data_IF_776638353684
#
_entry.id   IF_776638353684
#
_cell.length_a   1.000
_cell.length_b   1.000
_cell.length_c   1.000
_cell.angle_alpha   90.00
_cell.angle_beta   90.00
_cell.angle_gamma   90.00
#
_symmetry.space_group_name_H-M   'P 1'
#
loop_
_entity.id
_entity.type
_entity.pdbx_description
1 polymer ?
#
# COMPACT_ATOMS: atom_id res chain seq x y z
N UNK A 1 -1.24 -6.97 64.38
CA UNK A 1 -0.49 -8.09 64.56
C UNK A 1 0.79 -8.46 63.43
N UNK A 2 1.72 -8.50 63.96
CA UNK A 2 2.89 -9.21 64.63
C UNK A 2 3.21 -10.13 63.51
N UNK A 3 4.31 -9.49 62.14
CA UNK A 3 6.36 -9.82 63.15
C UNK A 3 6.49 -10.45 62.68
N UNK A 4 7.49 -10.69 61.26
CA UNK A 4 8.78 -11.77 61.83
C UNK A 4 9.48 -11.67 60.78
N UNK A 5 10.95 -11.00 61.11
CA UNK A 5 12.03 -10.92 60.38
C UNK A 5 12.87 -12.03 60.27
N UNK A 6 13.57 -12.98 59.25
CA UNK A 6 14.50 -13.46 59.30
C UNK A 6 15.66 -13.42 58.09
N UNK A 7 16.86 -12.65 58.61
CA UNK A 7 18.04 -12.04 58.16
C UNK A 7 19.09 -13.51 57.86
N UNK A 8 19.89 -13.45 56.76
CA UNK A 8 20.55 -14.47 56.20
C UNK A 8 21.49 -13.87 54.96
N UNK A 9 22.54 -13.23 55.65
CA UNK A 9 24.37 -13.13 55.15
C UNK A 9 24.58 -14.50 54.35
N UNK A 10 25.24 -13.61 53.27
CA UNK A 10 26.63 -14.04 53.14
C UNK A 10 26.88 -15.18 52.10
N UNK A 11 28.21 -14.15 51.12
CA UNK A 11 29.27 -15.02 50.50
C UNK A 11 28.98 -15.50 48.98
N UNK A 12 29.25 -15.25 48.05
CA UNK A 12 29.53 -15.55 46.76
C UNK A 12 30.63 -14.81 45.89
N UNK A 13 31.21 -13.82 46.48
CA UNK A 13 32.17 -13.12 45.46
C UNK A 13 33.63 -13.87 45.86
N UNK A 14 34.05 -14.60 44.72
CA UNK A 14 35.14 -15.39 44.68
C UNK A 14 35.36 -16.60 43.50
N UNK A 15 34.80 -16.10 42.16
CA UNK A 15 34.94 -17.25 40.83
C UNK A 15 35.10 -16.50 39.92
N UNK A 16 35.40 -15.70 39.66
CA UNK A 16 35.59 -15.19 38.01
C UNK A 16 36.64 -14.27 38.10
N UNK A 17 37.64 -14.33 38.51
CA UNK A 17 38.96 -13.96 38.45
C UNK A 17 39.92 -14.81 37.68
N UNK A 18 39.79 -15.96 37.82
CA UNK A 18 41.21 -17.08 37.39
C UNK A 18 40.89 -17.95 36.13
N UNK A 19 40.14 -17.34 35.48
CA UNK A 19 40.02 -17.51 33.69
C UNK A 19 40.89 -16.77 32.61
N UNK A 20 41.02 -15.59 33.56
CA UNK A 20 41.85 -14.51 32.15
C UNK A 20 43.33 -14.42 32.20
N UNK A 21 44.33 -15.57 32.86
CA UNK A 21 45.35 -15.57 33.24
C UNK A 21 46.48 -16.79 32.34
N UNK A 22 45.89 -17.38 31.42
CA UNK A 22 46.52 -18.80 30.63
C UNK A 22 46.50 -18.25 29.10
N UNK A 23 46.25 -17.43 28.63
CA UNK A 23 46.20 -17.16 26.92
C UNK A 23 47.24 -16.22 26.37
N UNK A 24 48.52 -16.49 27.35
CA UNK A 24 49.42 -15.42 27.13
C UNK A 24 50.39 -16.33 26.10
N UNK A 25 50.16 -16.62 24.70
CA UNK A 25 51.19 -17.42 24.02
C UNK A 25 52.37 -17.00 23.53
N UNK A 26 53.77 -17.71 23.71
CA UNK A 26 54.79 -17.19 23.79
C UNK A 26 55.12 -16.88 22.74
N UNK A 27 55.41 -16.14 21.77
CA UNK A 27 56.19 -15.84 20.40
C UNK A 27 58.05 -16.23 20.62
N UNK A 28 58.50 -16.93 19.90
CA UNK A 28 59.07 -17.23 19.26
C UNK A 28 59.77 -17.08 18.10
N UNK A 29 60.99 -15.67 18.23
CA UNK A 29 61.70 -15.22 17.04
C UNK A 29 62.23 -16.46 16.09
N UNK A 30 61.60 -16.80 14.61
CA UNK A 30 61.99 -16.80 13.97
C UNK A 30 63.66 -16.91 13.17
N UNK A 31 64.86 -17.43 12.94
CA UNK A 31 65.75 -17.24 12.76
C UNK A 31 65.89 -16.52 11.11
N UNK A 32 66.99 -15.56 10.56
CA UNK A 32 67.21 -14.96 9.79
C UNK A 32 67.55 -15.53 8.67
N UNK A 33 66.78 -15.55 7.60
CA UNK A 33 67.39 -16.45 6.25
C UNK A 33 68.50 -15.34 5.51
N UNK A 34 69.49 -16.68 5.31
CA UNK A 34 70.29 -15.97 4.32
C UNK A 34 69.93 -15.89 2.66
N UNK A 35 70.25 -14.55 2.02
CA UNK A 35 70.13 -14.26 0.70
C UNK A 35 71.24 -14.83 0.38
N UNK A 36 71.05 -15.78 -0.89
CA UNK A 36 71.67 -16.70 -1.83
C UNK A 36 70.81 -15.76 -2.97
N UNK A 37 71.80 -14.28 -3.31
CA UNK A 37 71.07 -14.55 -4.81
C UNK A 37 71.72 -15.43 -6.11
N UNK A 38 70.97 -15.76 -7.04
CA UNK A 38 70.86 -16.37 -8.43
C UNK A 38 70.87 -15.00 -9.39
N UNK A 39 72.17 -15.09 -10.35
CA UNK A 39 71.63 -14.24 -11.43
C UNK A 39 71.38 -14.83 -12.57
N UNK A 40 70.13 -14.32 -12.71
CA UNK A 40 69.09 -14.82 -14.01
C UNK A 40 68.56 -13.99 -14.54
N UNK A 41 68.69 -13.18 -15.89
CA UNK A 41 67.82 -11.98 -16.57
C UNK A 41 66.61 -13.34 -17.33
N UNK A 42 65.49 -12.36 -16.43
CA UNK A 42 64.15 -13.59 -17.06
C UNK A 42 63.58 -11.88 -17.70
N UNK A 43 62.89 -11.77 -19.03
CA UNK A 43 62.09 -11.19 -19.36
C UNK A 43 61.31 -10.51 -19.09
N UNK A 44 61.12 -8.91 -18.81
CA UNK A 44 59.97 -7.82 -18.36
C UNK A 44 58.75 -8.32 -18.53
N UNK A 45 57.87 -8.94 -18.06
CA UNK A 45 56.64 -9.09 -18.11
C UNK A 45 56.27 -7.65 -17.66
N UNK A 46 55.53 -7.15 -18.42
CA UNK A 46 54.68 -5.95 -17.92
C UNK A 46 53.94 -5.94 -16.57
N UNK A 47 53.60 -5.04 -15.96
CA UNK A 47 52.45 -4.89 -14.78
C UNK A 47 51.40 -5.42 -15.21
N UNK A 48 51.24 -6.87 -14.65
CA UNK A 48 50.00 -7.86 -14.62
C UNK A 48 48.95 -6.47 -14.04
N UNK A 49 48.30 -5.85 -14.33
CA UNK A 49 47.10 -5.17 -14.02
C UNK A 49 46.29 -6.00 -13.51
N UNK A 50 46.41 -6.39 -11.98
CA UNK A 50 45.34 -6.92 -11.01
C UNK A 50 44.09 -6.40 -11.43
N UNK A 51 43.39 -6.53 -11.90
CA UNK A 51 42.03 -6.22 -12.02
C UNK A 51 41.42 -6.62 -10.42
N UNK A 52 41.49 -5.07 -10.01
CA UNK A 52 41.01 -5.63 -8.36
C UNK A 52 39.64 -5.97 -8.04
N UNK A 53 38.98 -6.82 -7.39
CA UNK A 53 37.67 -7.80 -6.96
C UNK A 53 37.30 -6.73 -7.39
N UNK A 54 35.78 -6.56 -8.03
CA UNK A 54 34.87 -5.46 -8.20
C UNK A 54 34.15 -5.85 -6.53
N UNK A 55 34.34 -4.83 -5.77
CA UNK A 55 33.60 -4.65 -4.32
C UNK A 55 32.26 -5.31 -4.44
N UNK A 56 31.89 -5.78 -3.43
CA UNK A 56 30.74 -6.80 -3.51
C UNK A 56 29.63 -5.13 -3.25
N UNK A 57 28.70 -4.82 -3.40
CA UNK A 57 27.39 -3.92 -3.87
C UNK A 57 27.19 -3.83 -2.15
N UNK A 58 27.34 -2.57 -1.47
CA UNK A 58 26.93 -1.88 -0.49
C UNK A 58 25.25 -1.68 -0.08
N UNK A 59 25.27 -3.01 0.92
CA UNK A 59 23.61 -2.94 1.30
C UNK A 59 23.45 -2.38 2.45
N UNK A 60 22.63 -1.26 2.10
CA UNK A 60 22.11 -0.47 3.17
C UNK A 60 20.74 -1.00 3.49
N UNK A 61 20.25 -1.53 5.04
CA UNK A 61 19.10 -1.43 5.34
C UNK A 61 18.36 -0.77 6.10
N UNK A 62 17.60 -0.05 5.73
CA UNK A 62 16.75 0.87 6.49
C UNK A 62 15.33 0.46 6.83
N UNK A 63 15.50 1.37 8.11
CA UNK A 63 13.92 0.82 8.80
C UNK A 63 12.52 1.89 8.33
N UNK A 64 11.75 1.64 7.23
CA UNK A 64 10.74 2.23 6.68
C UNK A 64 9.35 2.52 7.05
N UNK A 65 9.11 1.14 7.39
CA UNK A 65 7.65 1.41 8.12
C UNK A 65 7.46 1.19 8.92
N UNK A 66 7.21 1.70 10.17
CA UNK A 66 7.16 1.31 11.41
C UNK A 66 5.95 1.10 12.04
N UNK A 67 5.81 0.19 13.09
CA UNK A 67 4.70 -1.02 13.18
C UNK A 67 2.86 -0.17 13.07
N UNK A 68 2.69 0.39 13.24
CA UNK A 68 1.37 0.83 13.15
C UNK A 68 1.16 1.37 12.06
N UNK A 69 1.93 1.48 11.36
CA UNK A 69 1.59 1.90 10.00
C UNK A 69 1.63 0.62 9.10
N UNK A 70 2.34 -0.50 9.26
CA UNK A 70 2.06 -1.85 8.95
C UNK A 70 0.67 -2.57 9.49
N UNK A 71 0.21 -2.11 10.19
CA UNK A 71 -1.05 -3.19 11.17
C UNK A 71 -1.92 -2.21 10.69
N UNK A 72 -2.12 -0.93 10.30
CA UNK A 72 -3.04 -0.32 9.14
C UNK A 72 -3.22 -0.66 7.99
N UNK A 73 -2.28 -0.68 7.27
CA UNK A 73 -2.08 -1.51 5.84
C UNK A 73 -2.51 -2.47 5.49
N UNK A 74 -2.00 -3.63 6.42
CA UNK A 74 -2.35 -5.02 6.32
C UNK A 74 -3.83 -5.34 6.79
N UNK A 75 -4.73 -4.54 7.58
CA UNK A 75 -5.79 -4.47 8.76
C UNK A 75 -6.98 -4.05 7.15
N UNK A 76 -6.25 -3.05 6.44
CA UNK A 76 -7.07 -2.09 5.32
C UNK A 76 -7.35 -3.24 3.76
N UNK A 77 -6.17 -3.80 3.57
CA UNK A 77 -6.37 -4.84 2.65
C UNK A 77 -7.50 -5.60 2.35
N UNK A 78 -7.66 -6.52 3.39
CA UNK A 78 -8.86 -7.53 3.66
C UNK A 78 -10.05 -6.31 4.04
N UNK A 79 -10.44 -5.16 4.53
CA UNK A 79 -11.87 -4.42 4.32
C UNK A 79 -11.65 -4.08 3.61
N UNK A 80 -10.82 -3.49 2.10
CA UNK A 80 -11.17 -2.52 1.20
C UNK A 80 -11.71 -3.63 0.27
N UNK A 81 -10.84 -4.75 -0.25
CA UNK A 81 -11.48 -5.89 -0.80
C UNK A 81 -12.88 -6.45 -0.32
N UNK A 82 -13.18 -7.04 0.72
CA UNK A 82 -14.65 -6.88 1.07
C UNK A 82 -15.40 -5.72 0.96
N UNK A 83 -15.14 -4.93 1.22
CA UNK A 83 -15.97 -3.39 0.56
C UNK A 83 -16.06 -3.36 -0.74
N UNK A 84 -15.57 -3.55 -1.37
CA UNK A 84 -15.80 -3.19 -2.69
C UNK A 84 -16.85 -4.33 -3.09
N UNK A 85 -16.61 -5.53 -3.26
CA UNK A 85 -17.21 -6.90 -3.17
C UNK A 85 -18.49 -6.64 -3.01
N UNK A 86 -18.90 -6.69 -1.74
CA UNK A 86 -20.38 -6.46 -0.66
C UNK A 86 -20.84 -4.69 -1.20
N UNK A 87 -20.14 -4.29 -1.94
CA UNK A 87 -21.09 -2.93 -2.27
C UNK A 87 -21.60 -3.19 -3.59
N UNK A 88 -20.68 -3.77 -4.50
CA UNK A 88 -21.14 -4.37 -5.57
C UNK A 88 -22.22 -5.48 -5.40
N UNK A 89 -22.40 -6.51 -4.33
CA UNK A 89 -23.45 -6.91 -4.24
C UNK A 89 -24.68 -6.46 -3.86
N UNK A 90 -24.19 -4.54 -3.41
CA UNK A 90 -25.56 -4.28 -2.75
C UNK A 90 -26.11 -3.35 -4.06
N UNK A 91 -25.51 -2.77 -4.81
CA UNK A 91 -25.48 -2.38 -6.16
C UNK A 91 -25.96 -3.29 -6.88
N UNK A 92 -26.16 -4.69 -7.45
CA UNK A 92 -26.91 -5.14 -7.79
C UNK A 92 -28.64 -5.48 -7.39
N UNK A 93 -28.92 -5.10 -6.39
CA UNK A 93 -30.03 -4.83 -6.07
C UNK A 93 -30.89 -3.63 -6.65
N UNK A 94 -30.29 -2.70 -7.22
CA UNK A 94 -30.83 -1.08 -7.85
C UNK A 94 -29.53 -0.96 -9.01
N UNK A 95 -29.26 -1.46 -10.15
CA UNK A 95 -28.16 -1.20 -10.69
C UNK A 95 -28.24 -0.08 -11.46
N UNK A 96 -28.68 1.06 -11.03
CA UNK A 96 -28.41 2.22 -11.62
C UNK A 96 -27.85 3.49 -10.21
N UNK A 97 -27.39 4.70 -11.40
CA UNK A 97 -27.01 5.88 -10.32
C UNK A 97 -27.81 7.26 -10.83
N UNK A 98 -28.12 7.62 -10.08
CA UNK A 98 -29.05 9.06 -10.67
C UNK A 98 -28.34 10.17 -9.89
N UNK A 99 -28.56 11.20 -10.18
CA UNK A 99 -28.46 12.74 -9.43
C UNK A 99 -29.38 13.12 -9.08
N UNK A 100 -29.08 13.83 -7.64
CA UNK A 100 -30.38 14.63 -6.53
C UNK A 100 -31.02 13.50 -5.75
N UNK A 101 -32.20 13.47 -5.68
CA UNK A 101 -32.96 12.76 -4.42
C UNK A 101 -33.69 11.62 -5.17
N UNK A 102 -34.45 11.92 -6.41
CA UNK A 102 -35.35 10.93 -7.20
C UNK A 102 -34.60 9.60 -8.12
N UNK A 103 -35.00 8.73 -8.23
CA UNK A 103 -34.50 7.56 -9.00
C UNK A 103 -35.69 7.76 -10.36
N UNK A 104 -35.19 8.47 -11.20
CA UNK A 104 -35.67 8.56 -12.53
C UNK A 104 -34.96 7.96 -13.77
N UNK A 105 -35.60 6.64 -13.97
CA UNK A 105 -35.16 5.92 -15.00
C UNK A 105 -34.33 6.93 -16.24
N UNK A 106 -35.38 7.38 -16.56
CA UNK A 106 -34.91 8.21 -18.32
C UNK A 106 -33.73 9.11 -17.99
N UNK A 107 -33.28 9.74 -16.43
CA UNK A 107 -31.72 10.61 -16.70
C UNK A 107 -30.81 9.44 -15.83
N UNK A 108 -30.76 8.66 -15.45
CA UNK A 108 -29.79 7.70 -15.06
C UNK A 108 -28.56 8.04 -15.72
N UNK A 109 -27.54 8.22 -14.80
CA UNK A 109 -25.68 8.54 -15.46
C UNK A 109 -25.50 7.05 -15.74
N UNK A 110 -25.95 6.05 -15.19
CA UNK A 110 -25.18 4.39 -15.71
C UNK A 110 -26.50 3.44 -15.08
N UNK A 111 -26.65 3.13 -15.66
CA UNK A 111 -27.42 1.48 -15.53
C UNK A 111 -27.13 0.42 -16.27
N UNK A 112 -26.90 -0.71 -15.43
CA UNK A 112 -26.57 -2.06 -15.86
C UNK A 112 -28.00 -3.08 -15.53
N UNK A 113 -28.63 -3.53 -16.99
CA UNK A 113 -29.86 -4.06 -17.21
C UNK A 113 -29.67 -5.53 -17.98
N UNK A 114 -29.92 -6.46 -17.94
CA UNK A 114 -30.25 -7.61 -18.31
C UNK A 114 -31.46 -7.24 -19.50
N UNK A 115 -31.63 -7.18 -20.88
CA UNK A 115 -32.30 -7.36 -21.96
C UNK A 115 -32.49 -8.56 -22.94
N UNK A 116 -33.53 -8.63 -23.30
CA UNK A 116 -33.92 -9.76 -24.11
C UNK A 116 -34.42 -9.10 -25.58
N UNK A 117 -33.61 -10.19 -26.24
CA UNK A 117 -33.39 -9.48 -27.92
C UNK A 117 -34.92 -9.78 -28.45
N UNK A 118 -35.15 -9.65 -29.44
CA UNK A 118 -36.10 -10.09 -30.26
C UNK A 118 -36.11 -11.33 -30.97
N UNK A 119 -34.83 -12.02 -31.24
CA UNK A 119 -34.89 -13.17 -31.18
C UNK A 119 -34.83 -14.17 -29.65
N UNK A 120 -35.32 -13.42 -28.73
CA UNK A 120 -35.24 -14.01 -27.43
C UNK A 120 -34.25 -14.35 -26.48
N UNK A 121 -32.74 -14.15 -26.86
CA UNK A 121 -31.56 -14.18 -26.57
C UNK A 121 -31.89 -13.11 -25.54
N UNK A 122 -30.72 -13.20 -23.65
CA UNK A 122 -30.39 -12.28 -22.70
C UNK A 122 -29.41 -12.07 -23.16
N UNK A 123 -29.39 -10.54 -22.91
CA UNK A 123 -27.65 -9.90 -23.33
C UNK A 123 -28.00 -8.73 -21.84
N UNK A 124 -26.63 -8.16 -21.66
CA UNK A 124 -26.33 -7.56 -20.80
C UNK A 124 -26.05 -6.33 -21.52
N UNK A 125 -27.06 -5.37 -20.72
CA UNK A 125 -26.84 -3.91 -21.33
C UNK A 125 -26.23 -2.66 -20.10
N UNK A 126 -25.35 -2.11 -20.69
CA UNK A 126 -24.61 -0.80 -19.98
C UNK A 126 -25.03 0.50 -20.32
N UNK A 127 -25.46 1.32 -19.80
CA UNK A 127 -25.78 2.30 -20.50
C UNK A 127 -25.49 3.70 -19.31
N UNK A 128 -24.03 4.05 -20.26
CA UNK A 128 -23.70 5.29 -19.46
C UNK A 128 -24.21 6.74 -20.14
N UNK A 129 -24.79 7.82 -19.09
CA UNK A 129 -25.32 8.68 -20.06
C UNK A 129 -26.82 8.50 -20.97
N UNK A 130 -26.51 8.30 -21.89
CA UNK A 130 -27.39 8.02 -23.21
C UNK A 130 -26.83 6.48 -24.22
N UNK A 131 -25.40 6.54 -23.59
CA UNK A 131 -24.55 5.48 -24.83
C UNK A 131 -24.75 4.19 -24.32
N UNK A 132 -25.45 3.34 -25.07
CA UNK A 132 -25.54 1.73 -24.51
C UNK A 132 -24.31 0.92 -24.64
N UNK A 133 -24.12 0.11 -24.45
CA UNK A 133 -22.96 -0.94 -24.91
C UNK A 133 -23.51 -2.64 -23.95
N UNK A 134 -23.14 -3.06 -25.30
CA UNK A 134 -23.46 -4.33 -25.21
C UNK A 134 -22.26 -5.32 -24.26
N UNK A 135 -22.83 -5.48 -23.20
CA UNK A 135 -21.65 -5.62 -21.66
C UNK A 135 -22.11 -7.36 -21.53
N UNK A 136 -22.49 -8.22 -22.88
CA UNK A 136 -23.10 -9.50 -21.71
C UNK A 136 -22.05 -10.34 -21.76
N UNK A 137 -22.12 -10.94 -20.94
CA UNK A 137 -21.08 -12.04 -20.14
C UNK A 137 -20.39 -11.35 -19.14
N UNK A 138 -19.96 -9.90 -19.15
CA UNK A 138 -19.29 -9.40 -17.83
C UNK A 138 -20.47 -8.51 -16.99
N UNK A 139 -21.35 -7.81 -17.63
CA UNK A 139 -22.01 -7.15 -17.06
C UNK A 139 -23.27 -7.30 -16.94
N UNK A 140 -24.28 -7.30 -16.15
CA UNK A 140 -25.86 -6.90 -16.71
C UNK A 140 -26.86 -8.70 -16.68
N UNK A 141 -26.14 -9.64 -17.34
CA UNK A 141 -25.78 -10.96 -17.69
C UNK A 141 -24.93 -10.94 -18.26
N UNK A 142 -24.46 -12.49 -16.93
CA UNK A 142 -23.02 -13.24 -17.08
C UNK A 142 -23.61 -14.64 -16.34
N UNK A 143 -22.99 -15.44 -17.11
CA UNK A 143 -22.90 -16.66 -16.13
C UNK A 143 -24.36 -17.60 -15.61
N UNK A 144 -25.16 -16.91 -16.74
CA UNK A 144 -26.94 -17.28 -16.86
C UNK A 144 -27.48 -16.72 -15.80
N UNK A 145 -27.16 -15.86 -15.54
CA UNK A 145 -27.50 -14.78 -14.50
C UNK A 145 -28.08 -13.35 -14.86
N UNK A 146 -29.04 -12.97 -13.68
CA UNK A 146 -29.57 -11.56 -14.58
C UNK A 146 -28.82 -10.64 -13.44
N UNK A 147 -27.70 -10.06 -13.13
CA UNK A 147 -27.02 -9.56 -11.87
C UNK A 147 -26.06 -8.48 -12.99
N UNK A 148 -26.24 -7.72 -12.13
CA UNK A 148 -25.10 -6.36 -12.57
C UNK A 148 -23.74 -6.58 -12.87
N UNK A 149 -23.24 -6.69 -11.47
CA UNK A 149 -21.93 -7.64 -11.31
C UNK A 149 -22.04 -8.91 -11.30
N UNK A 150 -21.00 -10.12 -11.73
CA UNK A 150 -21.22 -11.24 -11.56
C UNK A 150 -20.65 -11.99 -10.23
N UNK A 151 -21.23 -12.97 -10.33
CA UNK A 151 -21.21 -13.72 -9.01
C UNK A 151 -19.53 -13.69 -8.07
N UNK A 152 -18.57 -14.07 -9.14
CA UNK A 152 -17.22 -13.61 -8.50
C UNK A 152 -16.72 -12.46 -8.15
N UNK A 153 -17.07 -11.35 -8.57
CA UNK A 153 -17.62 -9.88 -7.76
C UNK A 153 -17.72 -9.50 -6.96
N UNK A 154 -18.41 -10.32 -5.96
CA UNK A 154 -19.51 -10.50 -5.30
C UNK A 154 -19.41 -10.97 -3.89
N UNK A 155 -19.54 -10.35 -2.75
CA UNK A 155 -19.77 -10.67 -1.59
C UNK A 155 -20.77 -10.58 -0.98
N UNK A 156 -21.61 -11.64 -0.77
CA UNK A 156 -21.72 -12.98 -0.88
C UNK A 156 -22.08 -13.27 -2.27
N UNK A 157 -21.49 -14.16 -2.98
CA UNK A 157 -21.81 -14.55 -4.49
C UNK A 157 -22.79 -14.99 -4.63
N UNK A 158 -23.99 -15.21 -3.74
CA UNK A 158 -25.24 -15.50 -4.26
C UNK A 158 -26.05 -14.16 -3.95
N UNK A 159 -27.31 -13.84 -4.26
CA UNK A 159 -28.02 -12.43 -5.11
C UNK A 159 -28.42 -12.38 -3.94
N UNK A 160 -27.81 -12.02 -2.48
CA UNK A 160 -28.50 -11.91 -0.98
C UNK A 160 -28.44 -10.45 -0.54
N UNK A 161 -28.92 -9.26 -0.59
CA UNK A 161 -28.99 -7.99 -0.38
C UNK A 161 -28.66 -7.90 0.95
N UNK A 162 -29.52 -8.26 2.26
CA UNK A 162 -29.18 -8.46 3.58
C UNK A 162 -27.79 -8.75 4.21
N UNK A 163 -27.09 -9.77 3.45
CA UNK A 163 -26.22 -10.49 3.31
C UNK A 163 -24.94 -9.58 3.31
N UNK A 164 -25.02 -8.64 1.76
CA UNK A 164 -23.97 -7.88 1.54
C UNK A 164 -24.14 -6.71 2.51
N UNK A 165 -25.31 -6.29 2.67
CA UNK A 165 -25.56 -4.62 3.76
C UNK A 165 -24.66 -5.52 5.05
N UNK A 166 -24.99 -6.24 5.89
CA UNK A 166 -24.63 -6.74 6.83
C UNK A 166 -22.31 -7.12 6.79
N UNK A 167 -22.02 -7.57 5.61
CA UNK A 167 -20.30 -7.40 5.39
C UNK A 167 -20.24 -6.16 5.10
N UNK A 168 -20.77 -5.05 4.46
CA UNK A 168 -20.27 -4.09 3.74
C UNK A 168 -20.53 -3.25 5.60
N UNK A 169 -21.71 -3.04 5.92
CA UNK A 169 -21.73 -1.97 7.17
C UNK A 169 -20.23 -2.86 8.47
N UNK A 170 -20.22 -4.14 8.80
CA UNK A 170 -19.49 -4.68 9.39
C UNK A 170 -17.40 -4.00 9.20
N UNK A 171 -17.10 -4.26 8.01
CA UNK A 171 -16.14 -3.98 7.38
C UNK A 171 -16.13 -2.76 7.14
N UNK A 172 -17.18 -1.56 6.74
CA UNK A 172 -17.12 -0.09 6.85
C UNK A 172 -16.79 0.42 8.04
N UNK A 173 -17.03 -0.15 9.17
CA UNK A 173 -16.91 0.35 10.97
C UNK A 173 -15.11 -0.25 11.27
N UNK A 174 -15.14 -1.40 10.87
CA UNK A 174 -13.54 -1.97 11.00
C UNK A 174 -12.90 -0.75 10.04
N UNK A 175 -13.40 -0.59 8.77
CA UNK A 175 -12.30 0.43 7.99
C UNK A 175 -12.07 2.05 8.68
N UNK A 176 -13.40 2.13 9.38
CA UNK A 176 -13.52 4.05 9.91
C UNK A 176 -12.53 3.82 11.44
N UNK A 177 -12.36 2.53 12.27
CA UNK A 177 -11.73 2.41 13.17
C UNK A 177 -10.35 2.57 13.43
N UNK A 178 -9.76 1.72 12.03
CA UNK A 178 -8.78 1.49 11.59
C UNK A 178 -8.18 2.66 10.87
N UNK A 179 -8.71 3.84 10.03
CA UNK A 179 -8.57 4.86 9.60
C UNK A 179 -8.69 6.40 11.10
N UNK A 180 -8.95 6.10 12.18
CA UNK A 180 -9.10 6.99 13.22
C UNK A 180 -7.67 6.64 13.73
N UNK A 181 -7.65 5.57 14.03
CA UNK A 181 -6.36 5.14 14.93
C UNK A 181 -4.97 5.63 13.96
N UNK A 182 -5.22 5.36 12.46
CA UNK A 182 -4.07 5.71 12.04
C UNK A 182 -3.95 7.27 11.47
N UNK A 183 -5.05 8.08 11.55
CA UNK A 183 -4.82 9.48 11.35
C UNK A 183 -4.61 9.96 12.85
N UNK A 184 -4.88 9.85 13.95
CA UNK A 184 -4.66 10.08 15.48
C UNK A 184 -2.93 9.85 15.45
N UNK A 185 -2.46 8.19 14.97
CA UNK A 185 -1.18 8.32 15.36
C UNK A 185 -0.05 9.19 14.22
N UNK A 186 -0.69 9.42 12.71
CA UNK A 186 -0.10 10.15 12.02
C UNK A 186 0.13 11.65 12.56
N UNK A 187 -0.83 12.10 12.98
CA UNK A 187 -0.89 13.32 14.01
C UNK A 187 0.17 13.39 15.07
N UNK A 188 0.09 12.53 16.08
CA UNK A 188 0.84 12.70 16.84
C UNK A 188 2.02 12.84 16.94
N UNK A 189 2.49 11.44 15.86
CA UNK A 189 4.10 10.93 15.53
C UNK A 189 4.12 11.90 14.38
N UNK A 190 3.73 13.48 13.82
CA UNK A 190 4.26 14.40 12.77
C UNK A 190 4.51 13.94 11.15
N UNK A 191 3.99 12.29 11.10
CA UNK A 191 4.07 11.84 9.90
C UNK A 191 3.75 12.11 8.92
N UNK A 192 2.65 12.51 9.12
CA UNK A 192 1.46 13.51 8.10
C UNK A 192 2.74 14.86 7.21
N UNK A 193 2.84 15.53 8.58
CA UNK A 193 3.68 16.42 8.02
C UNK A 193 5.06 16.42 7.49
N UNK A 194 5.56 15.69 7.69
CA UNK A 194 6.86 15.21 7.62
C UNK A 194 7.58 14.33 6.40
N UNK A 195 6.67 13.15 5.89
CA UNK A 195 6.78 12.27 5.06
C UNK A 195 5.27 12.08 3.81
N UNK A 196 4.32 13.03 4.18
CA UNK A 196 3.11 12.81 3.33
C UNK A 196 3.03 13.86 2.70
N UNK A 197 3.16 15.14 3.42
CA UNK A 197 2.92 16.53 2.71
C UNK A 197 4.09 16.99 2.02
N UNK A 198 3.66 17.04 0.05
CA UNK A 198 4.41 17.61 -0.61
C UNK A 198 5.37 19.05 -0.21
N UNK A 199 6.29 19.08 -0.74
CA UNK A 199 7.18 20.27 -0.19
C UNK A 199 6.99 21.21 -1.39
N UNK A 200 6.70 22.65 -1.29
CA UNK A 200 7.02 23.54 -2.74
C UNK A 200 8.30 22.79 -3.41
N UNK A 201 8.97 22.54 -3.09
CA UNK A 201 10.15 21.81 -4.07
C UNK A 201 9.31 20.28 -4.75
N UNK A 202 8.80 19.97 -4.30
CA UNK A 202 8.52 18.64 -4.92
C UNK A 202 7.36 18.84 -5.78
N UNK A 203 6.27 19.90 -5.35
CA UNK A 203 5.63 20.54 -6.67
C UNK A 203 5.95 21.34 -7.58
N UNK A 204 7.28 21.82 -7.35
CA UNK A 204 7.70 22.08 -8.88
C UNK A 204 8.59 20.76 -9.67
N UNK A 205 9.09 20.09 -8.90
CA UNK A 205 9.34 19.41 -9.64
C UNK A 205 8.18 18.04 -10.50
N UNK A 206 6.97 18.15 -10.33
CA UNK A 206 5.77 17.51 -10.86
C UNK A 206 5.85 17.39 -12.12
N UNK A 207 6.43 17.51 -13.10
CA UNK A 207 6.32 17.62 -14.73
C UNK A 207 7.80 16.35 -15.08
N UNK A 208 9.09 16.84 -14.08
CA UNK A 208 10.29 15.63 -14.01
C UNK A 208 9.55 14.35 -13.61
N UNK A 209 8.48 14.09 -12.71
CA UNK A 209 8.30 13.08 -12.04
C UNK A 209 7.50 12.60 -12.48
N UNK A 210 6.54 13.37 -13.58
CA UNK A 210 5.27 12.09 -14.60
C UNK A 210 6.54 11.41 -15.26
N UNK A 211 7.14 12.31 -16.10
CA UNK A 211 7.98 11.81 -17.18
C UNK A 211 8.90 10.68 -16.97
N UNK A 212 9.34 10.87 -15.84
CA UNK A 212 10.57 9.77 -14.83
C UNK A 212 9.44 8.59 -15.05
N UNK A 213 8.33 9.14 -14.62
CA UNK A 213 6.90 7.60 -14.47
C UNK A 213 6.70 7.01 -15.76
N UNK A 214 6.83 8.24 -16.88
CA UNK A 214 6.03 7.46 -17.84
C UNK A 214 7.30 6.52 -18.65
N UNK A 215 8.52 6.78 -18.26
CA UNK A 215 9.96 6.19 -18.86
C UNK A 215 10.21 5.03 -18.10
N UNK A 216 9.55 4.59 -16.86
CA UNK A 216 9.52 3.94 -15.75
C UNK A 216 11.18 3.76 -15.39
N UNK A 217 11.38 4.84 -15.08
CA UNK A 217 12.57 5.61 -14.40
C UNK A 217 12.72 5.09 -12.78
N UNK A 218 13.06 3.86 -12.80
CA UNK A 218 13.10 3.64 -11.16
C UNK A 218 14.42 4.42 -10.25
N UNK A 219 13.96 5.02 -9.03
CA UNK A 219 15.15 6.19 -8.30
C UNK A 219 16.07 5.11 -7.85
N UNK A 220 17.15 5.37 -7.83
CA UNK A 220 18.03 5.20 -7.26
C UNK A 220 18.97 5.61 -6.22
N UNK A 221 19.73 5.27 -5.17
CA UNK A 221 20.28 5.83 -3.95
C UNK A 221 19.51 6.34 -3.20
N UNK A 222 19.69 7.52 -3.00
CA UNK A 222 19.02 8.63 -1.90
C UNK A 222 17.53 8.58 -2.58
N UNK A 223 17.35 8.99 -3.87
CA UNK A 223 16.18 9.34 -4.27
C UNK A 223 15.33 8.03 -3.57
N UNK A 224 15.45 6.64 -3.29
CA UNK A 224 14.76 5.64 -3.43
C UNK A 224 14.63 5.52 -2.04
N UNK A 225 15.30 6.08 -0.71
CA UNK A 225 14.58 6.37 0.62
C UNK A 225 13.64 7.16 0.89
N UNK A 226 13.23 8.46 -0.30
CA UNK A 226 11.96 9.12 0.01
C UNK A 226 10.46 8.92 -0.86
N UNK A 227 9.61 9.21 -0.47
CA UNK A 227 8.57 9.18 -1.81
C UNK A 227 8.38 10.14 -2.56
N UNK A 228 8.21 9.88 -3.60
CA UNK A 228 8.17 10.39 -5.10
C UNK A 228 6.98 11.31 -4.74
N UNK A 229 6.97 12.75 -5.66
CA UNK A 229 5.92 13.66 -5.73
C UNK A 229 4.37 13.20 -5.82
N UNK A 230 4.69 12.48 -6.95
CA UNK A 230 3.55 11.61 -7.32
C UNK A 230 2.64 10.91 -6.62
N UNK A 231 3.74 9.68 -5.64
CA UNK A 231 3.07 8.83 -4.38
C UNK A 231 2.86 9.56 -3.38
N UNK A 232 3.16 10.93 -2.74
CA UNK A 232 3.06 12.21 -2.13
C UNK A 232 1.10 12.06 -2.54
N UNK A 233 1.62 13.07 -3.32
CA UNK A 233 -0.25 13.49 -3.74
C UNK A 233 -1.18 12.51 -3.85
N UNK A 234 -0.91 10.88 -4.17
CA UNK A 234 -1.50 9.87 -4.67
C UNK A 234 -2.02 9.59 -2.85
N UNK A 235 -1.34 9.52 -2.18
CA UNK A 235 -1.37 9.04 -0.83
C UNK A 235 -2.30 9.86 0.15
N UNK A 236 -2.03 11.30 -0.32
CA UNK A 236 -2.81 12.74 0.40
C UNK A 236 -4.07 12.92 -0.27
N UNK A 237 -4.25 12.80 -1.59
CA UNK A 237 -5.58 12.43 -2.29
C UNK A 237 -6.46 11.25 -1.95
N UNK A 238 -5.92 10.00 -1.57
CA UNK A 238 -6.81 9.17 -1.06
C UNK A 238 -6.80 9.01 0.48
N UNK A 239 -5.94 9.72 1.46
CA UNK A 239 -6.60 9.62 2.80
C UNK A 239 -7.26 10.80 3.09
N UNK A 240 -6.98 11.72 2.55
CA UNK A 240 -7.91 13.06 3.08
C UNK A 240 -8.27 13.08 2.14
N UNK A 241 -9.21 13.36 1.01
CA UNK A 241 -10.56 13.37 0.15
C UNK A 241 -11.00 12.05 -0.37
N UNK A 242 -10.66 10.69 -0.95
CA UNK A 242 -10.93 9.69 -1.44
C UNK A 242 -11.97 9.30 -0.14
N UNK A 243 -10.89 9.15 0.74
CA UNK A 243 -11.58 7.69 2.36
C UNK A 243 -12.69 8.39 3.23
N UNK A 244 -12.36 9.96 3.39
CA UNK A 244 -13.46 11.13 3.84
C UNK A 244 -15.03 11.22 3.08
N UNK A 245 -14.54 10.80 1.72
CA UNK A 245 -15.56 11.36 0.62
C UNK A 245 -16.46 9.84 0.80
N UNK A 246 -15.65 8.56 0.87
CA UNK A 246 -16.15 7.28 0.57
C UNK A 246 -17.33 7.53 2.49
N UNK A 247 -16.56 7.81 3.15
CA UNK A 247 -16.96 7.41 4.56
C UNK A 247 -18.29 8.52 4.89
N UNK A 248 -18.27 9.65 4.22
CA UNK A 248 -19.85 10.61 4.66
C UNK A 248 -20.53 10.30 3.89
N UNK A 249 -20.30 9.66 2.34
CA UNK A 249 -21.27 9.29 1.72
C UNK A 249 -21.98 8.78 2.15
N UNK A 250 -21.29 7.10 2.79
CA UNK A 250 -22.31 6.04 3.38
C UNK A 250 -22.50 6.17 4.35
N UNK A 251 -22.36 7.03 5.33
CA UNK A 251 -22.78 7.97 6.78
C UNK A 251 -24.74 8.46 6.06
N UNK A 252 -24.51 9.53 5.22
CA UNK A 252 -25.50 10.06 4.51
C UNK A 252 -26.64 8.82 3.74
N UNK A 253 -26.39 8.14 3.49
CA UNK A 253 -27.19 6.68 2.72
C UNK A 253 -27.56 5.97 4.32
N UNK A 254 -26.81 6.01 5.16
CA UNK A 254 -27.98 5.42 6.02
C UNK A 254 -28.92 6.11 7.04
N UNK A 255 -29.80 5.03 7.37
CA UNK A 255 -31.28 5.88 7.20
C UNK A 255 -31.05 6.25 8.77
N UNK A 256 -30.62 5.25 9.69
CA UNK A 256 -30.41 6.16 11.21
C UNK A 256 -29.37 7.19 11.28
N UNK A 257 -28.24 7.64 10.51
CA UNK A 257 -27.77 8.60 10.39
C UNK A 257 -28.50 9.97 9.78
N UNK A 258 -29.13 9.87 8.50
CA UNK A 258 -29.94 10.62 7.85
C UNK A 258 -30.78 11.33 8.62
N UNK A 259 -31.86 10.50 9.50
CA UNK A 259 -32.62 10.93 10.80
C UNK A 259 -32.07 11.91 11.55
N UNK A 260 -30.50 11.50 12.02
CA UNK A 260 -30.17 12.22 13.02
C UNK A 260 -28.88 13.39 12.31
N UNK A 261 -28.57 13.48 11.20
CA UNK A 261 -28.32 14.66 10.69
C UNK A 261 -28.29 14.68 9.00
N UNK A 262 -29.77 15.15 9.49
CA UNK A 262 -30.32 14.83 7.45
C UNK A 262 -29.77 16.13 6.89
N UNK A 263 -28.54 17.31 6.96
CA UNK A 263 -27.73 18.05 6.94
C UNK A 263 -27.00 17.31 5.72
N UNK A 264 -26.76 16.40 6.28
CA UNK A 264 -25.52 15.69 5.51
C UNK A 264 -26.17 15.41 4.04
N UNK A 265 -27.46 14.29 3.88
CA UNK A 265 -27.42 14.20 2.48
C UNK A 265 -27.81 16.20 1.64
N UNK A 266 -27.79 16.78 2.18
CA UNK A 266 -28.00 18.07 1.74
C UNK A 266 -26.76 18.69 1.73
N UNK A 267 -25.84 18.37 1.44
CA UNK A 267 -24.46 18.70 1.64
C UNK A 267 -24.11 17.78 -0.37
N UNK A 268 -24.33 16.95 -0.37
CA UNK A 268 -24.44 15.63 -1.13
C UNK A 268 -25.14 16.00 -2.20
N UNK A 269 -26.11 16.81 -2.48
CA UNK A 269 -27.31 17.12 -3.20
C UNK A 269 -28.46 15.69 -3.27
N UNK A 270 -28.55 15.36 -2.17
CA UNK A 270 -29.77 14.17 -2.05
C UNK A 270 -28.86 12.81 -2.07
N UNK A 271 -29.92 12.02 -1.90
CA UNK A 271 -29.93 10.10 -1.49
C UNK A 271 -29.02 9.68 -2.45
N UNK A 272 -30.15 10.13 -4.24
CA UNK A 272 -29.31 9.17 -4.96
C UNK A 272 -27.35 10.09 -5.49
N UNK A 273 -27.82 11.09 -5.45
CA UNK A 273 -26.20 11.67 -5.43
C UNK A 273 -25.22 11.55 -4.88
N UNK A 274 -25.17 11.32 -3.43
CA UNK A 274 -24.47 10.87 -2.73
C UNK A 274 -24.32 9.19 -2.95
N UNK A 275 -24.93 8.45 -3.46
CA UNK A 275 -25.11 7.12 -3.96
C UNK A 275 -24.00 6.57 -5.12
N UNK A 276 -24.18 8.23 -5.88
CA UNK A 276 -23.33 7.98 -7.38
C UNK A 276 -22.10 8.52 -6.56
N UNK A 277 -21.63 9.53 -5.60
CA UNK A 277 -20.24 9.99 -5.06
C UNK A 277 -19.91 8.82 -4.55
N UNK A 278 -20.35 7.62 -3.82
CA UNK A 278 -19.95 7.07 -2.83
C UNK A 278 -19.42 6.13 -4.07
N UNK A 279 -20.48 5.65 -5.15
CA UNK A 279 -20.20 4.16 -6.18
C UNK A 279 -18.72 5.21 -6.88
N UNK A 280 -18.30 6.57 -7.21
CA UNK A 280 -17.08 7.25 -8.15
C UNK A 280 -16.16 6.75 -7.18
N UNK A 281 -16.20 7.22 -5.78
CA UNK A 281 -15.15 7.31 -4.92
C UNK A 281 -14.43 5.52 -4.47
N UNK A 282 -15.59 4.80 -4.55
CA UNK A 282 -15.22 3.28 -4.57
C UNK A 282 -14.49 2.64 -5.99
N UNK A 283 -14.78 3.38 -7.30
CA UNK A 283 -14.01 3.47 -8.11
C UNK A 283 -12.70 3.83 -8.27
N UNK A 284 -12.60 5.09 -7.21
CA UNK A 284 -11.37 5.94 -7.36
C UNK A 284 -10.30 5.11 -6.58
N UNK A 285 -11.02 4.37 -5.66
CA UNK A 285 -10.18 3.38 -4.66
C UNK A 285 -9.43 1.92 -5.62
N UNK A 286 -10.40 1.77 -6.59
CA UNK A 286 -10.17 0.55 -7.17
C UNK A 286 -8.75 0.84 -8.25
N UNK A 287 -8.89 2.09 -8.97
CA UNK A 287 -7.93 2.95 -9.73
C UNK A 287 -6.83 3.08 -8.81
N UNK A 288 -7.25 3.72 -7.75
CA UNK A 288 -5.47 3.77 -6.65
C UNK A 288 -5.26 2.03 -6.37
N UNK A 289 -5.75 1.29 -6.34
CA UNK A 289 -5.38 -0.04 -5.85
C UNK A 289 -4.39 -0.56 -7.37
N UNK A 290 -5.21 -0.60 -8.52
CA UNK A 290 -4.69 -1.40 -9.62
C UNK A 290 -3.09 -0.69 -9.65
N UNK A 291 -3.36 0.99 -9.29
CA UNK A 291 -1.86 1.35 -9.70
C UNK A 291 -1.02 1.27 -8.70
N UNK A 292 -1.20 1.12 -7.40
CA UNK A 292 -0.50 1.02 -6.62
C UNK A 292 0.31 -0.27 -6.28
N UNK A 293 -0.65 -1.29 -7.09
CA UNK A 293 -0.09 -3.04 -7.01
C UNK A 293 0.84 -2.99 -7.82
N UNK A 294 0.21 -2.51 -9.02
CA UNK A 294 1.57 -2.51 -10.55
C UNK A 294 2.79 -1.36 -9.98
N UNK A 295 2.83 -0.41 -9.03
CA UNK A 295 4.22 0.00 -8.70
C UNK A 295 4.94 -0.84 -7.57
N UNK A 296 3.90 -1.52 -6.78
CA UNK A 296 4.95 -2.40 -5.88
C UNK A 296 5.62 -3.29 -7.06
N UNK A 297 5.09 -4.31 -7.95
CA UNK A 297 5.51 -5.02 -8.53
C UNK A 297 6.67 -4.13 -9.50
N UNK A 298 6.41 -3.07 -10.33
CA UNK A 298 7.37 -2.78 -10.70
C UNK A 298 8.57 -2.30 -10.03
N UNK A 299 8.44 -1.81 -9.05
CA UNK A 299 9.66 -1.19 -8.52
C UNK A 299 10.31 -2.41 -7.14
N UNK A 300 10.22 -3.64 -7.29
CA UNK A 300 11.11 -4.57 -6.88
C UNK A 300 9.98 -5.18 -5.92
N UNK A 301 8.61 -6.06 -6.26
CA UNK A 301 7.65 -6.76 -5.45
C UNK A 301 8.10 -7.19 -3.73
N UNK A 302 9.60 -8.34 -3.66
CA UNK A 302 9.78 -8.86 -2.85
C UNK A 302 10.02 -7.59 -1.43
N UNK A 303 11.21 -7.03 -2.12
CA UNK A 303 11.83 -5.57 -1.43
C UNK A 303 10.39 -5.05 -0.91
N UNK A 304 9.70 -4.47 -1.48
CA UNK A 304 8.70 -4.06 -1.07
C UNK A 304 7.44 -4.48 -0.06
N UNK A 305 7.30 -6.01 -0.21
CA UNK A 305 6.51 -6.63 0.55
C UNK A 305 7.38 -6.85 1.85
N UNK A 306 8.41 -7.02 1.57
CA UNK A 306 9.33 -7.49 2.89
C UNK A 306 9.36 -6.04 3.73
N UNK A 307 9.21 -4.99 3.23
CA UNK A 307 9.19 -3.91 4.23
C UNK A 307 8.01 -3.43 4.52
N UNK A 308 6.86 -3.88 4.23
CA UNK A 308 5.40 -3.80 4.69
C UNK A 308 5.55 -4.78 5.96
N UNK A 309 5.85 -6.06 5.72
CA UNK A 309 6.13 -7.42 6.67
C UNK A 309 6.77 -7.33 7.87
N UNK A 310 8.28 -6.87 7.76
CA UNK A 310 9.39 -6.52 8.68
C UNK A 310 9.66 -5.11 8.78
N UNK A 311 9.04 -4.28 8.18
CA UNK A 311 9.45 -2.97 8.25
C UNK A 311 10.96 -2.43 7.87
N UNK A 312 11.82 -3.25 7.32
CA UNK A 312 13.25 -3.19 6.45
C UNK A 312 13.14 -3.34 5.33
N UNK A 313 13.95 -2.29 4.49
CA UNK A 313 13.95 -1.80 3.34
C UNK A 313 15.42 -1.87 2.79
N UNK A 314 15.88 -2.65 1.99
CA UNK A 314 17.18 -2.95 1.19
C UNK A 314 17.36 -1.45 0.19
N UNK A 315 18.26 -1.12 0.16
CA UNK A 315 19.04 -0.16 -0.50
C UNK A 315 20.17 -1.12 -1.19
N UNK A 316 19.79 -0.92 -2.26
CA UNK A 316 21.43 -0.96 -2.74
C UNK A 316 22.41 -0.24 -3.72
N UNK A 317 23.49 0.72 -2.76
CA UNK A 317 24.11 1.88 -3.17
C UNK A 317 25.01 1.08 -4.94
N UNK A 318 24.74 2.21 -6.06
CA UNK A 318 25.63 1.97 -7.03
C UNK A 318 26.63 2.82 -6.44
N UNK A 319 27.66 1.41 -6.78
CA UNK A 319 28.85 2.39 -7.09
C UNK A 319 29.60 3.19 -7.78
N UNK A 320 29.33 4.39 -7.39
CA UNK A 320 29.95 5.55 -7.91
C UNK A 320 31.43 5.40 -8.49
N UNK A 321 31.83 4.62 -9.63
CA UNK A 321 33.39 4.06 -9.90
C UNK A 321 33.66 5.82 -10.05
N UNK A 322 34.89 5.34 -8.86
CA UNK A 322 35.85 7.03 -8.72
C UNK A 322 36.61 6.86 -10.05
N UNK A 323 35.75 8.01 -10.98
CA UNK A 323 36.57 8.34 -12.05
C UNK A 323 36.66 9.83 -11.92
N UNK A 324 37.63 10.11 -10.84
CA UNK A 324 38.74 11.30 -10.86
C UNK A 324 39.96 10.79 -10.30
N UNK A 325 40.92 10.30 -11.26
CA UNK A 325 42.03 10.46 -11.34
C UNK A 325 42.37 10.28 -12.63
N UNK A 326 42.43 11.09 -13.58
CA UNK A 326 43.26 11.44 -14.72
C UNK A 326 43.37 12.68 -14.59
#
# INVERSE_FOLDING_TARGET
MASLIHEGTGAGQGQEDEQVSELAMEFEPLPPEEHSAPDGLAPNQGPVSAALPALAPVVERIYRHRLPIRISHWLNVPCLFILIMSGLQIFNAHPALYWGDRSDRDQSLLSIHPMKTESGEMRGITTVLSYKFDTTGVLGYSDGSRRAFPAWATIPSAKVLAMGRQWHLFFAWLLVINGLFFTAYALISRHVTRDLVPSGKDLCGIGKAVKDHMVLRHPTGDEAKRYNVLQKLAYVGVLFVVAPLIILTGLAMSPMIDTAFPWLLTIFGGRQAARTIHFIACFSFVGFIVIHVSQVILTGFFNNMRSMVTGWFVVKQAHERASHEA
#
